data_IF_161698079861
#
_entry.id   IF_161698079861
#
_cell.length_a   1.000
_cell.length_b   1.000
_cell.length_c   1.000
_cell.angle_alpha   90.00
_cell.angle_beta   90.00
_cell.angle_gamma   90.00
#
_symmetry.space_group_name_H-M   'P 1'
#
loop_
_entity.id
_entity.type
_entity.pdbx_description
1 polymer ?
#
# COMPACT_ATOMS: atom_id res chain seq x y z
N UNK A 1 -7.55 14.79 5.35
CA UNK A 1 -7.87 13.61 5.30
C UNK A 1 -8.40 12.76 6.58
N UNK A 2 -9.18 12.88 6.53
CA UNK A 2 -10.30 12.32 8.03
C UNK A 2 -11.11 11.31 7.44
N UNK A 3 -11.20 11.24 5.92
CA UNK A 3 -12.10 10.08 4.85
C UNK A 3 -11.65 8.76 5.04
N UNK A 4 -9.96 8.65 4.69
CA UNK A 4 -9.50 7.02 4.85
C UNK A 4 -9.02 6.77 6.10
N UNK A 5 -9.17 7.36 7.42
CA UNK A 5 -8.99 6.79 8.20
C UNK A 5 -10.01 5.85 9.26
N UNK A 6 -11.00 5.77 8.65
CA UNK A 6 -12.37 5.17 8.77
C UNK A 6 -12.78 3.47 7.96
N UNK A 7 -12.27 3.29 6.97
CA UNK A 7 -12.61 2.62 6.36
C UNK A 7 -12.02 1.12 6.46
N UNK A 8 -12.61 -0.06 7.42
CA UNK A 8 -12.41 -0.88 7.05
C UNK A 8 -13.13 -2.01 6.17
N UNK A 9 -12.56 -3.34 6.01
CA UNK A 9 -13.19 -3.71 4.92
C UNK A 9 -14.68 -4.73 4.74
N UNK A 10 -15.48 -3.80 5.32
CA UNK A 10 -16.92 -3.99 5.34
C UNK A 10 -17.76 -3.32 5.72
N UNK A 11 -17.45 -1.74 5.45
CA UNK A 11 -18.36 -1.09 5.65
C UNK A 11 -18.83 -0.34 4.32
N UNK A 12 -17.84 -0.26 3.51
CA UNK A 12 -18.14 0.85 2.38
C UNK A 12 -19.31 0.34 1.19
N UNK A 13 -19.90 1.02 0.88
CA UNK A 13 -20.88 0.28 -0.71
C UNK A 13 -19.73 0.79 -1.46
N UNK A 14 -19.99 -0.13 -2.93
CA UNK A 14 -19.28 -0.39 -3.75
C UNK A 14 -18.63 1.35 -4.61
N UNK A 15 -19.56 2.02 -4.93
CA UNK A 15 -19.18 3.20 -5.23
C UNK A 15 -18.20 4.24 -4.76
N UNK A 16 -18.70 4.14 -3.23
CA UNK A 16 -17.48 4.37 -2.62
C UNK A 16 -16.28 3.88 -2.80
N UNK A 17 -16.36 2.37 -2.32
CA UNK A 17 -15.04 1.53 -2.65
C UNK A 17 -14.18 2.14 -3.79
N UNK A 18 -15.06 1.66 -5.01
CA UNK A 18 -14.10 1.80 -6.28
C UNK A 18 -13.57 3.22 -6.52
N UNK A 19 -14.09 4.38 -5.50
CA UNK A 19 -13.83 5.67 -5.72
C UNK A 19 -12.50 5.98 -5.02
N UNK A 20 -12.44 5.41 -3.68
CA UNK A 20 -11.03 5.36 -2.43
C UNK A 20 -10.11 4.70 -3.34
N UNK A 21 -10.91 3.21 -3.96
CA UNK A 21 -9.08 2.33 -4.40
C UNK A 21 -8.74 2.82 -5.16
N UNK A 22 -9.46 4.21 -6.59
CA UNK A 22 -8.95 4.44 -7.97
C UNK A 22 -8.11 5.24 -7.26
N UNK A 23 -8.38 6.44 -5.89
CA UNK A 23 -7.72 7.77 -5.53
C UNK A 23 -6.51 7.33 -5.42
N UNK A 24 -6.55 6.11 -4.04
CA UNK A 24 -5.24 6.13 -3.42
C UNK A 24 -4.44 4.94 -4.65
N UNK A 25 -4.87 3.87 -5.35
CA UNK A 25 -3.93 3.81 -6.58
C UNK A 25 -3.38 5.11 -7.48
N UNK A 26 -4.06 6.03 -7.58
CA UNK A 26 -3.40 7.01 -8.46
C UNK A 26 -2.22 7.80 -7.55
N UNK A 27 -2.49 8.40 -5.96
CA UNK A 27 -1.66 8.61 -5.33
C UNK A 27 -0.58 8.04 -4.97
N UNK A 28 -0.29 6.77 -4.72
CA UNK A 28 0.86 5.19 -4.97
C UNK A 28 1.54 5.89 -6.60
N UNK A 29 0.86 5.69 -7.28
CA UNK A 29 1.66 6.00 -8.90
C UNK A 29 2.53 7.31 -8.53
N UNK A 30 1.94 8.46 -8.02
CA UNK A 30 2.35 9.58 -8.12
C UNK A 30 3.59 9.65 -6.83
N UNK A 31 3.47 9.40 -6.21
CA UNK A 31 4.57 8.96 -4.76
C UNK A 31 5.43 8.23 -5.38
N UNK A 32 5.53 7.01 -5.84
CA UNK A 32 6.03 5.98 -6.44
C UNK A 32 6.31 6.16 -7.94
N UNK A 33 6.40 7.27 -8.54
CA UNK A 33 6.29 6.88 -10.21
C UNK A 33 7.53 5.94 -10.75
N UNK A 34 6.85 5.22 -11.86
CA UNK A 34 7.31 3.88 -12.70
C UNK A 34 6.19 3.19 -13.56
N UNK A 35 7.19 2.46 -14.42
CA UNK A 35 6.59 1.51 -15.02
C UNK A 35 6.60 0.18 -14.79
N UNK A 36 7.68 -0.45 -13.65
CA UNK A 36 7.97 -1.38 -13.49
C UNK A 36 7.25 -2.27 -12.81
N UNK A 37 6.11 -2.31 -11.99
CA UNK A 37 5.17 -3.02 -11.80
C UNK A 37 3.67 -2.45 -11.70
N UNK A 38 3.10 -3.41 -12.20
CA UNK A 38 1.57 -3.00 -12.70
C UNK A 38 0.69 -3.82 -11.17
N UNK A 39 -0.25 -2.56 -10.78
CA UNK A 39 -0.95 -3.33 -9.33
C UNK A 39 -2.35 -2.90 -10.15
N UNK A 40 -3.02 -4.25 -9.76
CA UNK A 40 -4.39 -4.73 -9.92
C UNK A 40 -5.29 -4.52 -8.78
N UNK A 41 -6.49 -4.10 -8.76
CA UNK A 41 -7.33 -3.96 -7.98
C UNK A 41 -8.45 -4.57 -8.60
N UNK A 42 -9.04 -5.70 -9.07
CA UNK A 42 -9.96 -6.25 -9.68
C UNK A 42 -11.47 -5.79 -8.32
N UNK A 43 -12.95 -5.64 -9.03
CA UNK A 43 -13.19 -5.21 -10.59
C UNK A 43 -12.29 -3.35 -10.63
N UNK A 44 -11.82 -2.59 -9.92
CA UNK A 44 -11.94 -0.86 -9.80
C UNK A 44 -11.06 -0.59 -10.59
N UNK A 45 -9.89 -1.05 -10.25
CA UNK A 45 -8.18 -0.44 -11.29
C UNK A 45 -7.44 -0.88 -11.09
N UNK A 46 -6.10 -0.49 -12.06
CA UNK A 46 -5.37 -0.88 -12.17
C UNK A 46 -4.17 0.50 -12.28
N UNK A 47 -3.10 -0.08 -11.96
CA UNK A 47 -2.16 1.33 -12.13
C UNK A 47 -0.54 0.99 -12.56
N UNK A 48 0.52 1.31 -13.15
CA UNK A 48 1.84 1.06 -13.34
C UNK A 48 2.08 1.79 -12.06
N UNK A 49 3.43 1.48 -11.39
CA UNK A 49 3.82 2.30 -9.97
C UNK A 49 5.39 1.66 -10.16
N UNK A 50 6.41 2.04 -9.43
CA UNK A 50 7.49 1.91 -8.79
C UNK A 50 8.45 2.17 -9.97
N UNK A 51 9.64 2.60 -9.63
CA UNK A 51 11.05 3.17 -10.81
C UNK A 51 11.70 2.25 -10.85
N UNK A 52 12.40 1.54 -12.04
CA UNK A 52 12.97 0.63 -12.15
C UNK A 52 13.23 -0.14 -13.82
N UNK A 53 14.68 -0.69 -14.10
CA UNK A 53 14.15 -1.34 -15.55
C UNK A 53 13.38 -1.93 -15.91
N UNK A 54 12.92 -1.83 -17.21
CA UNK A 54 12.16 -2.25 -17.74
C UNK A 54 12.17 -3.82 -17.69
N UNK A 55 11.05 -4.57 -17.78
CA UNK A 55 11.42 -6.17 -18.41
C UNK A 55 12.02 -6.43 -19.35
N UNK A 56 13.31 -7.13 -19.38
CA UNK A 56 13.49 -7.42 -20.37
C UNK A 56 13.06 -8.65 -20.87
N UNK A 57 13.16 -9.27 -22.30
CA UNK A 57 12.04 -10.05 -22.59
C UNK A 57 12.42 -11.21 -22.26
N UNK A 58 12.19 -12.26 -21.63
CA UNK A 58 12.04 -13.78 -20.72
C UNK A 58 12.37 -13.15 -19.25
N UNK A 59 11.98 -12.46 -18.50
CA UNK A 59 10.96 -12.08 -17.48
C UNK A 59 10.03 -12.02 -16.79
N UNK A 60 9.58 -12.60 -16.37
CA UNK A 60 7.95 -12.45 -16.04
C UNK A 60 7.67 -11.17 -15.38
N UNK A 61 6.39 -10.51 -16.20
CA UNK A 61 5.89 -9.19 -15.96
C UNK A 61 5.57 -8.62 -14.14
N UNK A 62 6.27 -7.82 -13.48
CA UNK A 62 6.32 -7.44 -12.06
C UNK A 62 4.46 -7.62 -11.87
N UNK A 63 3.47 -8.32 -11.46
CA UNK A 63 2.33 -7.79 -11.50
C UNK A 63 2.00 -7.89 -9.64
N UNK A 64 1.16 -7.34 -9.16
CA UNK A 64 0.43 -7.01 -8.30
C UNK A 64 -0.94 -7.35 -8.06
N UNK A 65 -1.98 -8.53 -7.71
CA UNK A 65 -3.13 -8.18 -8.12
C UNK A 65 -3.81 -8.96 -6.55
N UNK A 66 -4.78 -7.75 -5.93
CA UNK A 66 -5.73 -8.07 -4.72
C UNK A 66 -6.93 -7.50 -4.83
N UNK A 67 -8.13 -7.92 -3.79
CA UNK A 67 -9.33 -7.14 -3.98
C UNK A 67 -8.92 -5.78 -3.33
N UNK A 68 -9.88 -4.85 -3.33
CA UNK A 68 -10.61 -3.82 -2.94
C UNK A 68 -10.66 -3.36 -1.35
N UNK A 69 -11.08 -4.34 -0.78
CA UNK A 69 -10.80 -4.60 0.41
C UNK A 69 -9.20 -4.44 1.38
N UNK A 70 -8.98 -5.59 0.45
CA UNK A 70 -7.51 -5.71 1.37
C UNK A 70 -6.21 -4.69 0.90
N UNK A 71 -6.23 -4.22 -0.31
CA UNK A 71 -5.97 -2.82 -1.33
C UNK A 71 -6.27 -1.37 0.10
N UNK A 72 -7.53 -1.70 0.53
CA UNK A 72 -7.71 -0.44 1.24
C UNK A 72 -7.53 -0.62 2.68
N UNK A 73 -7.03 -2.01 3.54
CA UNK A 73 -6.33 -2.37 4.58
C UNK A 73 -4.84 -2.25 4.71
N UNK A 74 -4.40 -2.27 3.45
CA UNK A 74 -2.90 -2.02 3.53
C UNK A 74 -2.55 -0.80 3.09
N UNK A 75 -3.07 0.20 2.71
CA UNK A 75 -3.54 1.84 2.53
C UNK A 75 -3.45 2.73 3.91
N UNK A 76 -3.83 1.96 4.78
CA UNK A 76 -4.16 2.36 5.96
C UNK A 76 -3.53 1.68 7.31
N UNK A 77 -2.81 0.69 6.78
CA UNK A 77 -2.02 -0.18 7.63
C UNK A 77 -2.92 -0.80 9.40
N UNK A 78 -3.82 -0.94 8.73
CA UNK A 78 -4.56 -2.68 9.13
C UNK A 78 -4.22 -3.95 8.93
N UNK A 79 -3.65 -4.31 7.87
CA UNK A 79 -3.32 -5.33 7.38
C UNK A 79 -1.87 -5.02 6.86
N UNK A 80 -0.78 -5.42 6.82
CA UNK A 80 0.65 -5.63 6.76
C UNK A 80 1.00 -6.29 5.57
N UNK A 81 1.63 -5.98 4.45
CA UNK A 81 1.76 -6.44 3.13
C UNK A 81 2.62 -7.66 2.63
N UNK A 82 3.18 -8.26 3.81
CA UNK A 82 3.47 -9.53 4.10
C UNK A 82 2.71 -10.57 4.75
N UNK A 83 1.72 -9.93 5.66
CA UNK A 83 0.39 -10.41 6.33
C UNK A 83 -0.04 -10.85 4.84
N UNK A 84 -0.61 -9.77 3.92
CA UNK A 84 -1.79 -9.99 2.77
C UNK A 84 -0.95 -11.12 1.67
N UNK A 85 0.25 -11.43 1.78
CA UNK A 85 0.66 -12.00 0.83
C UNK A 85 0.93 -13.19 0.85
N UNK A 86 1.21 -13.68 2.44
CA UNK A 86 1.34 -14.93 3.08
C UNK A 86 0.06 -15.34 3.43
N UNK A 87 -1.39 -14.81 3.94
CA UNK A 87 -3.08 -15.21 3.77
C UNK A 87 -2.81 -15.65 2.36
N UNK A 88 -2.42 -15.12 1.14
CA UNK A 88 -3.29 -15.44 0.04
C UNK A 88 -3.98 -14.44 -0.38
N UNK A 89 -3.61 -13.33 0.34
CA UNK A 89 -5.12 -12.22 -0.19
C UNK A 89 -4.23 -11.22 -1.33
N UNK A 90 -3.26 -11.09 -0.83
CA UNK A 90 -2.16 -10.61 -2.38
C UNK A 90 -1.53 -11.15 -2.94
N UNK A 91 -1.33 -11.47 -4.76
CA UNK A 91 -0.37 -12.32 -5.33
C UNK A 91 0.45 -11.20 -6.30
N UNK A 92 1.81 -11.45 -5.37
CA UNK A 92 2.70 -11.04 -6.07
C UNK A 92 3.63 -11.87 -7.13
N UNK A 93 3.61 -11.26 -8.36
CA UNK A 93 4.67 -11.89 -9.26
C UNK A 93 5.80 -11.66 -9.98
N UNK A 94 6.86 -11.70 -9.85
CA UNK A 94 8.22 -11.14 -10.37
C UNK A 94 8.76 -10.75 -9.37
N UNK A 95 10.26 -10.37 -9.58
CA UNK A 95 11.07 -10.27 -8.57
C UNK A 95 11.72 -8.78 -8.03
N UNK A 96 10.37 -7.76 -8.07
CA UNK A 96 10.20 -6.59 -7.71
C UNK A 96 8.67 -6.01 -7.52
N UNK A 97 7.73 -7.69 -7.32
CA UNK A 97 6.26 -7.24 -6.94
C UNK A 97 6.84 -6.91 -5.52
N UNK A 98 7.44 -6.50 -4.80
CA UNK A 98 7.23 -6.35 -3.25
C UNK A 98 7.04 -4.46 -3.15
N UNK A 99 5.76 -4.61 -2.14
CA UNK A 99 5.64 -3.19 -1.96
C UNK A 99 5.57 -3.17 -0.66
N UNK A 100 6.12 -3.76 0.14
CA UNK A 100 6.39 -3.44 1.91
C UNK A 100 6.34 -1.77 1.86
N UNK A 101 6.92 -1.72 1.14
CA UNK A 101 7.72 0.00 1.34
C UNK A 101 6.74 0.98 1.22
N UNK A 102 5.71 0.80 0.74
CA UNK A 102 4.57 1.52 -0.18
C UNK A 102 3.23 1.72 0.93
N UNK A 103 3.50 0.93 1.65
CA UNK A 103 2.20 0.82 3.11
C UNK A 103 3.33 0.85 4.53
N UNK A 104 2.25 1.78 5.48
CA UNK A 104 0.98 2.26 5.27
C UNK A 104 1.10 3.35 4.07
N UNK A 105 0.16 4.06 3.73
CA UNK A 105 0.01 5.18 2.56
C UNK A 105 0.13 6.61 3.69
N UNK A 106 1.21 7.34 4.09
CA UNK A 106 1.35 8.19 4.85
C UNK A 106 1.15 9.63 3.96
N UNK A 107 0.14 10.60 4.35
CA UNK A 107 0.28 11.72 3.12
C UNK A 107 1.51 12.68 3.72
N UNK A 108 2.17 13.43 2.77
CA UNK A 108 4.05 13.75 2.81
C UNK A 108 3.64 15.16 4.20
N UNK A 109 1.91 15.32 4.25
CA UNK A 109 1.53 16.48 5.11
C UNK A 109 1.38 15.28 6.73
N UNK A 110 2.36 14.75 7.05
CA UNK A 110 2.38 14.62 8.76
C UNK A 110 3.63 14.46 9.29
N UNK A 111 4.26 15.87 8.84
CA UNK A 111 5.37 16.26 9.72
C UNK A 111 4.54 16.50 11.29
N UNK A 112 4.52 14.82 12.47
CA UNK A 112 4.67 15.27 13.57
C UNK A 112 5.26 14.64 14.59
N UNK A 113 6.56 15.08 15.04
CA UNK A 113 7.64 14.67 15.81
C UNK A 113 8.07 13.29 16.41
N UNK A 114 9.01 12.88 16.20
CA UNK A 114 9.82 12.05 16.92
C UNK A 114 9.30 11.92 18.33
N UNK A 115 8.48 11.15 18.82
CA UNK A 115 8.65 10.87 20.30
C UNK A 115 9.62 10.44 21.17
N UNK A 116 10.82 11.08 21.56
CA UNK A 116 11.44 11.06 22.36
C UNK A 116 11.64 10.09 23.01
N UNK A 117 11.92 8.69 23.45
CA UNK A 117 12.19 8.22 24.60
C UNK A 117 12.75 8.49 25.32
N UNK A 118 12.21 9.46 26.49
CA UNK A 118 12.67 10.34 27.96
C UNK A 118 12.61 9.01 28.50
N UNK A 119 13.31 7.95 29.19
CA UNK A 119 13.51 6.99 30.45
C UNK A 119 13.84 7.99 31.55
N UNK A 120 13.45 7.90 32.71
CA UNK A 120 13.65 8.84 33.68
C UNK A 120 15.87 8.23 34.32
N UNK A 121 16.30 9.05 34.82
CA UNK A 121 17.67 8.71 35.40
C UNK A 121 16.58 7.27 36.94
N UNK A 122 17.23 6.19 37.11
CA UNK A 122 17.03 5.54 38.15
C UNK A 122 18.15 6.00 38.96
N UNK A 123 17.75 7.10 40.46
CA UNK A 123 18.24 7.13 41.25
C UNK A 123 18.74 5.78 41.54
N UNK A 124 19.90 5.58 42.29
CA UNK A 124 20.89 4.87 42.87
C UNK A 124 21.60 4.66 43.52
N UNK A 125 21.28 4.65 45.18
CA UNK A 125 21.83 4.53 46.52
C UNK A 125 23.62 4.65 46.87
#
# INVERSE_FOLDING_TARGET
MAAVAAVGSGGLDRNTTQSVVRTTLRWLAQIQPGHTVEIRVPPFAAVQAIDGPRHTRGTPPNVVEMDGGTWLDLVVGRLSWHEAVEQGRAHASGLRADLAGCFPMTSPTAMTSPTAMTSPPMDGA
#
